data_IF_446245082309
#
_entry.id   IF_446245082309
#
_cell.length_a   1.000
_cell.length_b   1.000
_cell.length_c   1.000
_cell.angle_alpha   90.00
_cell.angle_beta   90.00
_cell.angle_gamma   90.00
#
_symmetry.space_group_name_H-M   'P 1'
#
loop_
_entity.id
_entity.type
_entity.pdbx_description
1 polymer ?
#
# COMPACT_ATOMS: atom_id res chain seq x y z
N UNK A 1 39.10 7.84 30.02
CA UNK A 1 38.24 6.55 30.36
C UNK A 1 38.32 5.42 29.84
N UNK A 2 37.30 3.84 30.59
CA UNK A 2 37.74 3.04 30.03
C UNK A 2 36.30 2.22 29.31
N UNK A 3 36.33 1.29 28.02
CA UNK A 3 35.51 0.74 27.76
C UNK A 3 35.80 -0.76 28.13
N UNK A 4 34.18 -1.17 28.53
CA UNK A 4 34.65 -2.89 29.34
C UNK A 4 33.28 -3.48 29.13
N UNK A 5 33.23 -4.86 28.62
CA UNK A 5 32.48 -6.13 28.40
C UNK A 5 32.05 -6.82 29.95
N UNK A 6 30.98 -6.96 30.01
CA UNK A 6 30.81 -8.14 31.10
C UNK A 6 29.51 -9.52 30.70
N UNK A 7 30.26 -10.08 31.11
CA UNK A 7 29.29 -11.48 31.70
C UNK A 7 28.43 -11.43 32.18
N UNK A 8 27.03 -11.59 32.43
CA UNK A 8 25.89 -11.66 33.19
C UNK A 8 26.14 -12.80 33.87
N UNK A 9 26.52 -13.62 33.53
CA UNK A 9 27.04 -15.04 34.62
C UNK A 9 28.10 -14.81 35.21
N UNK A 10 29.29 -14.05 34.90
CA UNK A 10 30.30 -13.55 36.16
C UNK A 10 30.36 -11.87 36.26
N UNK A 11 29.95 -11.19 37.04
CA UNK A 11 30.01 -10.38 37.70
C UNK A 11 30.48 -9.44 38.44
N UNK A 12 31.89 -10.19 38.58
CA UNK A 12 33.53 -10.42 39.65
C UNK A 12 34.33 -9.36 39.01
N UNK A 13 34.71 -9.76 37.41
CA UNK A 13 35.28 -9.16 36.85
C UNK A 13 34.81 -8.92 34.91
N UNK A 14 35.49 -7.74 34.37
CA UNK A 14 34.84 -7.65 33.37
C UNK A 14 35.81 -8.43 32.67
N UNK A 15 34.87 -9.37 31.41
CA UNK A 15 35.25 -9.95 30.41
C UNK A 15 36.85 -9.30 29.36
N UNK A 16 36.48 -8.10 29.17
CA UNK A 16 37.19 -7.71 28.83
C UNK A 16 37.57 -5.57 28.83
N UNK A 17 38.63 -5.03 28.67
CA UNK A 17 38.49 -3.93 29.29
C UNK A 17 39.70 -3.38 28.53
N UNK A 18 39.38 -1.52 28.00
CA UNK A 18 40.39 -1.33 26.82
C UNK A 18 40.64 0.31 27.24
N UNK A 19 41.39 1.00 27.47
CA UNK A 19 41.60 2.38 28.51
C UNK A 19 42.17 3.23 27.09
N UNK A 20 42.40 4.37 27.52
CA UNK A 20 42.85 5.82 26.75
C UNK A 20 41.83 5.94 25.72
N UNK A 21 40.59 5.76 26.39
CA UNK A 21 39.39 6.50 25.32
C UNK A 21 38.95 7.67 26.42
N UNK A 22 38.89 9.16 25.69
CA UNK A 22 38.86 10.03 26.69
C UNK A 22 37.54 10.41 26.70
N UNK A 23 36.72 10.63 27.29
CA UNK A 23 35.49 11.11 27.60
C UNK A 23 34.99 11.98 28.38
N UNK A 24 34.79 13.53 27.87
CA UNK A 24 34.18 14.42 28.56
C UNK A 24 33.22 14.64 29.18
N UNK A 25 32.41 13.91 28.39
CA UNK A 25 30.74 13.90 28.44
C UNK A 25 30.38 12.75 29.64
N UNK A 26 29.37 12.96 30.22
CA UNK A 26 28.66 11.53 30.79
C UNK A 26 27.70 11.03 29.93
N UNK A 27 27.34 11.69 28.88
CA UNK A 27 26.16 10.99 28.24
C UNK A 27 26.55 10.15 26.61
N UNK A 28 28.07 9.99 26.65
CA UNK A 28 28.54 9.04 26.09
C UNK A 28 28.11 7.83 25.95
N UNK A 29 27.68 7.55 24.89
CA UNK A 29 27.12 6.15 24.40
C UNK A 29 28.23 5.13 23.83
N UNK A 30 27.80 3.88 24.25
CA UNK A 30 28.58 3.00 23.29
C UNK A 30 27.08 2.00 22.55
N UNK A 31 27.42 1.36 21.65
CA UNK A 31 26.34 0.78 20.84
C UNK A 31 27.05 -0.37 20.66
N UNK A 32 26.15 -1.90 20.06
CA UNK A 32 26.71 -2.69 19.23
C UNK A 32 26.15 -2.33 18.11
N UNK A 33 26.93 -3.38 16.85
CA UNK A 33 26.32 -3.15 15.38
C UNK A 33 25.30 -4.44 15.14
N UNK A 34 24.28 -4.26 14.63
CA UNK A 34 23.21 -4.67 13.79
C UNK A 34 23.50 -6.72 13.75
N UNK A 35 24.54 -6.98 13.87
CA UNK A 35 25.20 -8.17 13.98
C UNK A 35 25.68 -8.49 14.85
N UNK A 36 26.04 -8.00 16.33
CA UNK A 36 26.35 -7.98 17.50
C UNK A 36 27.95 -8.58 17.33
N UNK A 37 28.36 -8.62 16.43
CA UNK A 37 29.72 -8.26 16.26
C UNK A 37 30.88 -7.45 16.38
N UNK A 38 30.67 -6.16 16.27
CA UNK A 38 31.30 -4.90 16.04
C UNK A 38 30.81 -4.33 17.55
N UNK A 39 31.58 -3.77 18.54
CA UNK A 39 31.23 -2.59 19.46
C UNK A 39 32.02 -0.78 19.26
N UNK A 40 30.60 -0.16 19.04
CA UNK A 40 31.06 1.46 18.64
C UNK A 40 31.20 1.99 19.54
N UNK A 41 32.29 3.35 19.75
CA UNK A 41 32.12 4.33 20.75
C UNK A 41 33.02 5.04 20.11
N UNK A 42 31.88 6.30 20.97
CA UNK A 42 32.76 7.88 20.98
C UNK A 42 33.85 8.22 21.52
N UNK A 43 34.86 8.63 20.73
CA UNK A 43 35.99 9.58 21.47
C UNK A 43 35.74 11.39 21.87
N UNK A 44 35.86 11.74 22.96
CA UNK A 44 35.36 12.83 23.25
C UNK A 44 36.98 13.42 23.08
N UNK A 45 37.12 15.25 22.56
CA UNK A 45 38.17 15.82 22.29
C UNK A 45 38.24 17.19 23.07
N UNK A 46 39.71 17.92 23.19
CA UNK A 46 39.70 18.94 23.79
C UNK A 46 39.75 19.97 22.93
N UNK A 47 38.71 21.14 23.01
CA UNK A 47 38.81 22.26 21.53
C UNK A 47 40.25 22.48 21.01
N UNK A 48 40.75 21.96 20.15
CA UNK A 48 42.32 22.58 19.16
C UNK A 48 42.54 21.31 19.28
N UNK A 49 42.95 20.28 20.02
CA UNK A 49 43.64 18.91 19.89
C UNK A 49 43.25 17.86 19.03
N UNK A 50 42.68 18.15 17.82
CA UNK A 50 42.84 17.41 16.91
C UNK A 50 40.74 16.80 16.95
N UNK A 51 40.85 15.80 15.88
CA UNK A 51 39.23 15.80 15.90
C UNK A 51 39.07 14.25 16.36
N UNK A 52 37.54 14.45 16.84
CA UNK A 52 37.04 13.74 17.71
C UNK A 52 36.48 12.55 16.62
N UNK A 53 36.89 10.97 16.93
CA UNK A 53 37.33 10.04 16.68
C UNK A 53 35.94 8.70 16.77
N UNK A 54 34.97 8.16 15.84
CA UNK A 54 34.26 7.08 16.50
C UNK A 54 35.09 5.47 16.16
N UNK A 55 34.97 4.89 17.29
CA UNK A 55 36.10 3.91 17.15
C UNK A 55 34.84 2.65 17.26
N UNK A 56 35.51 1.41 16.21
CA UNK A 56 35.12 0.28 16.31
C UNK A 56 35.84 -0.82 16.77
N UNK A 57 35.66 -1.72 17.56
CA UNK A 57 35.72 -3.08 18.54
C UNK A 57 35.12 -3.94 18.10
N UNK A 58 36.21 -5.02 17.89
CA UNK A 58 35.52 -6.19 17.63
C UNK A 58 34.91 -6.67 19.02
N UNK A 59 33.65 -7.44 18.78
CA UNK A 59 33.24 -7.95 20.57
C UNK A 59 34.49 -9.10 21.42
N UNK A 60 34.65 -9.71 20.53
CA UNK A 60 35.18 -11.08 20.72
C UNK A 60 36.75 -10.95 20.74
N UNK A 61 37.46 -10.27 20.22
CA UNK A 61 38.90 -10.18 19.92
C UNK A 61 39.00 -8.58 20.85
N UNK A 62 38.15 -7.77 21.20
CA UNK A 62 38.42 -6.80 21.90
C UNK A 62 39.72 -5.74 21.31
N UNK A 63 39.79 -5.84 19.79
CA UNK A 63 40.81 -5.20 19.38
C UNK A 63 40.38 -4.25 18.16
N UNK A 64 40.61 -3.23 18.37
CA UNK A 64 40.08 -2.04 17.64
C UNK A 64 40.57 -2.52 15.79
N UNK A 65 39.61 -2.39 15.33
CA UNK A 65 38.94 -2.62 13.61
C UNK A 65 38.70 -1.94 13.04
N UNK A 66 38.14 -0.69 13.67
CA UNK A 66 38.08 0.79 12.25
C UNK A 66 38.18 1.87 13.33
N UNK A 67 38.42 3.28 12.36
CA UNK A 67 38.31 4.24 12.96
C UNK A 67 37.95 5.52 12.19
N UNK A 68 36.87 6.07 12.61
CA UNK A 68 36.12 7.27 11.53
C UNK A 68 36.57 8.57 12.43
N UNK A 69 37.42 9.52 11.49
CA UNK A 69 37.15 10.97 11.70
C UNK A 69 35.85 11.38 11.62
N UNK A 70 35.40 12.00 12.92
CA UNK A 70 33.92 12.77 12.76
C UNK A 70 34.18 14.17 12.90
N UNK A 71 34.44 14.78 13.59
CA UNK A 71 34.70 16.50 13.76
C UNK A 71 36.01 16.68 14.81
N UNK A 72 36.33 18.23 14.60
CA UNK A 72 37.11 18.93 15.26
C UNK A 72 36.21 18.87 17.10
N UNK A 73 34.70 18.59 16.72
CA UNK A 73 34.14 18.34 18.42
C UNK A 73 33.93 17.06 19.01
N UNK A 74 33.98 17.38 20.15
CA UNK A 74 33.69 15.74 20.62
C UNK A 74 32.43 15.25 20.59
N UNK A 75 32.34 14.13 20.30
CA UNK A 75 31.26 12.59 20.06
C UNK A 75 30.41 12.80 21.70
N UNK A 76 29.24 12.94 21.20
CA UNK A 76 28.44 13.17 22.37
C UNK A 76 27.61 11.91 22.88
N UNK A 77 27.38 11.50 21.59
CA UNK A 77 25.98 10.15 21.63
C UNK A 77 26.57 9.46 20.64
N UNK A 78 25.98 7.86 20.58
CA UNK A 78 26.14 7.38 19.08
C UNK A 78 25.14 6.50 18.64
N UNK A 79 24.38 6.25 18.13
CA UNK A 79 23.56 5.11 17.82
C UNK A 79 23.91 4.53 16.28
N UNK A 80 23.49 3.04 16.44
CA UNK A 80 23.45 2.50 15.40
C UNK A 80 21.93 1.61 14.98
N UNK A 81 21.46 2.40 13.95
CA UNK A 81 20.20 1.91 13.70
C UNK A 81 20.12 -0.24 13.24
N UNK A 82 19.34 -0.44 14.03
CA UNK A 82 19.71 -2.10 13.09
C UNK A 82 18.69 -2.47 12.01
N UNK A 83 17.78 -1.84 11.89
CA UNK A 83 16.93 -2.48 10.15
C UNK A 83 17.49 -1.40 9.07
N UNK A 84 17.98 0.26 9.67
CA UNK A 84 18.75 0.93 8.28
C UNK A 84 19.89 0.81 8.50
N UNK A 85 20.62 0.02 9.06
CA UNK A 85 21.82 -0.51 8.94
C UNK A 85 22.69 1.54 8.87
N UNK A 86 22.57 2.68 9.75
CA UNK A 86 22.91 3.77 9.73
C UNK A 86 23.58 3.93 11.43
N UNK A 87 24.65 4.57 11.07
CA UNK A 87 25.18 4.92 12.35
C UNK A 87 24.99 6.75 12.30
N UNK A 88 24.37 6.87 13.49
CA UNK A 88 24.33 8.11 13.70
C UNK A 88 24.76 9.05 14.71
N UNK A 89 25.49 10.13 14.91
CA UNK A 89 26.61 10.69 15.89
C UNK A 89 26.22 12.06 15.91
N UNK A 90 26.17 12.39 17.08
CA UNK A 90 25.80 13.54 17.93
C UNK A 90 26.87 13.67 18.27
N UNK A 91 27.41 15.53 17.57
CA UNK A 91 28.76 16.19 18.60
C UNK A 91 28.16 17.27 19.19
N UNK A 92 29.02 17.42 19.56
CA UNK A 92 29.29 18.69 20.70
C UNK A 92 29.40 20.24 20.09
N UNK A 93 29.39 19.81 18.62
CA UNK A 93 28.65 21.63 18.23
C UNK A 93 27.29 22.22 17.55
N UNK A 94 26.35 20.93 18.02
CA UNK A 94 25.09 20.49 17.64
C UNK A 94 25.11 20.26 16.40
N UNK A 95 26.22 19.18 15.78
CA UNK A 95 25.54 18.95 14.57
C UNK A 95 25.56 17.02 14.60
N UNK A 96 24.62 17.02 14.30
CA UNK A 96 24.77 15.42 13.72
C UNK A 96 24.79 14.52 12.37
N UNK A 97 25.88 13.92 12.43
CA UNK A 97 26.46 13.46 11.55
C UNK A 97 25.71 11.99 11.27
N UNK A 98 25.33 11.66 10.18
CA UNK A 98 24.75 10.73 10.26
C UNK A 98 25.88 9.70 8.60
N UNK A 99 26.39 8.65 9.01
CA UNK A 99 27.02 7.78 8.04
C UNK A 99 26.12 6.40 7.88
N UNK A 100 26.62 6.20 6.53
CA UNK A 100 25.59 4.81 5.87
C UNK A 100 26.38 4.45 4.35
N UNK A 101 26.23 2.94 4.28
CA UNK A 101 26.40 2.39 3.29
C UNK A 101 25.29 2.65 2.18
N UNK A 102 26.11 3.05 1.01
CA UNK A 102 25.10 3.54 -0.31
C UNK A 102 24.87 1.74 -0.65
N UNK A 103 25.07 0.73 -0.39
CA UNK A 103 24.54 -0.86 -0.85
C UNK A 103 23.89 -1.22 0.18
N UNK A 104 24.70 -1.18 1.61
CA UNK A 104 23.93 -2.07 2.74
C UNK A 104 22.53 -1.40 3.04
N UNK A 105 22.57 -0.16 3.08
CA UNK A 105 21.85 1.18 4.36
C UNK A 105 20.63 1.17 3.43
N UNK A 106 19.44 0.86 4.51
CA UNK A 106 18.29 1.29 3.70
C UNK A 106 17.86 2.79 4.00
N UNK A 107 17.06 3.53 3.52
CA UNK A 107 15.88 4.62 3.75
C UNK A 107 16.47 5.53 4.44
N UNK A 108 16.32 6.05 5.36
CA UNK A 108 16.97 7.57 6.18
C UNK A 108 17.54 8.47 5.40
N UNK A 109 18.62 8.27 5.66
CA UNK A 109 19.80 9.61 5.16
C UNK A 109 19.57 9.32 3.98
N UNK A 110 19.43 8.15 3.08
CA UNK A 110 19.44 7.62 1.70
C UNK A 110 18.54 8.81 0.86
N UNK A 111 17.05 8.27 1.43
CA UNK A 111 16.39 9.56 0.92
C UNK A 111 16.16 11.48 1.11
N UNK A 112 17.31 11.57 2.17
CA UNK A 112 17.51 12.58 2.09
C UNK A 112 18.84 13.06 1.18
N UNK A 113 19.53 12.66 0.51
CA UNK A 113 20.86 12.74 -0.39
C UNK A 113 20.59 12.69 -1.64
N UNK A 114 19.40 11.97 -2.12
CA UNK A 114 18.89 11.79 -3.15
C UNK A 114 18.29 12.66 -3.47
N UNK A 115 17.25 13.60 -2.58
CA UNK A 115 16.62 14.76 -3.12
C UNK A 115 17.59 16.50 -3.61
N UNK A 116 17.53 15.69 -4.38
CA UNK A 116 18.39 17.45 -5.12
C UNK A 116 17.85 18.32 -4.75
N UNK A 117 17.86 19.40 -4.36
CA UNK A 117 17.63 21.18 -4.25
C UNK A 117 16.63 21.53 -4.86
N UNK A 118 15.59 21.43 -4.71
CA UNK A 118 14.16 22.23 -5.15
C UNK A 118 14.29 23.37 -6.09
N UNK A 119 14.94 23.64 -6.92
CA UNK A 119 15.23 24.79 -7.72
C UNK A 119 14.19 26.16 -7.27
N UNK A 120 15.09 26.68 -6.37
CA UNK A 120 14.02 27.82 -6.28
C UNK A 120 13.38 28.64 -7.32
N UNK A 121 12.26 28.54 -7.15
CA UNK A 121 11.37 29.96 -8.06
C UNK A 121 11.52 30.97 -7.74
N UNK A 122 12.67 31.71 -8.32
CA UNK A 122 12.60 33.32 -8.11
C UNK A 122 11.01 33.42 -8.71
N UNK A 123 10.33 33.95 -7.78
CA UNK A 123 8.99 34.48 -7.85
C UNK A 123 9.12 35.99 -8.12
N UNK A 124 10.08 36.13 -9.11
CA UNK A 124 9.80 37.03 -9.98
C UNK A 124 8.12 37.15 -10.95
N UNK A 125 7.34 37.72 -9.59
CA UNK A 125 6.44 38.47 -9.76
C UNK A 125 6.59 39.67 -11.02
N UNK A 126 6.69 38.75 -12.12
CA UNK A 126 6.24 39.81 -13.07
C UNK A 126 3.85 39.23 -13.15
N UNK A 127 3.87 39.94 -12.34
CA UNK A 127 2.29 40.58 -12.29
C UNK A 127 2.21 41.42 -13.46
N UNK A 128 1.99 41.24 -14.68
CA UNK A 128 1.55 41.69 -16.17
C UNK A 128 0.49 42.29 -15.14
N UNK A 129 0.34 43.72 -15.55
CA UNK A 129 -0.44 44.40 -14.92
C UNK A 129 -2.04 44.45 -15.85
N UNK A 130 -2.98 43.56 -15.69
CA UNK A 130 -3.63 42.99 -16.26
C UNK A 130 -4.81 44.11 -16.84
N UNK A 131 -5.00 44.78 -17.67
CA UNK A 131 -5.94 46.08 -18.08
C UNK A 131 -7.10 45.68 -18.27
N UNK A 132 -8.52 45.81 -17.74
CA UNK A 132 -9.39 45.35 -17.51
C UNK A 132 -9.94 46.52 -18.79
N UNK A 133 -10.26 45.94 -20.28
CA UNK A 133 -11.71 47.32 -20.61
C UNK A 133 -12.82 46.77 -20.93
N UNK A 134 -13.92 47.83 -19.65
CA UNK A 134 -14.91 47.35 -19.51
C UNK A 134 -16.15 47.25 -20.66
N UNK A 135 -16.13 47.82 -21.58
CA UNK A 135 -16.77 47.56 -22.74
C UNK A 135 -15.99 47.34 -23.68
N UNK A 136 -14.80 46.31 -24.05
CA UNK A 136 -14.10 45.30 -24.95
C UNK A 136 -15.29 44.27 -25.71
N UNK A 137 -15.47 44.00 -26.95
CA UNK A 137 -16.44 42.96 -27.63
C UNK A 137 -16.08 41.55 -27.15
N UNK A 138 -16.93 40.82 -26.91
CA UNK A 138 -16.29 39.49 -26.24
C UNK A 138 -15.50 38.82 -26.71
N UNK A 139 -15.61 39.14 -28.19
CA UNK A 139 -13.89 38.81 -29.02
C UNK A 139 -12.90 39.06 -28.62
N UNK A 140 -12.61 40.93 -28.29
CA UNK A 140 -11.46 41.40 -27.87
C UNK A 140 -11.10 41.17 -26.12
N UNK A 141 -11.77 40.67 -25.50
CA UNK A 141 -12.10 40.09 -23.84
C UNK A 141 -10.78 39.35 -23.08
N UNK A 142 -9.87 39.71 -23.18
CA UNK A 142 -8.86 39.22 -22.37
C UNK A 142 -9.43 37.85 -21.43
N UNK A 143 -8.90 36.79 -21.46
CA UNK A 143 -9.25 35.46 -20.38
C UNK A 143 -8.47 36.27 -18.65
N UNK A 144 -9.25 36.41 -18.24
CA UNK A 144 -8.67 37.15 -16.82
C UNK A 144 -7.69 35.58 -16.30
N UNK A 145 -6.27 36.01 -16.15
CA UNK A 145 -5.32 35.48 -15.14
C UNK A 145 -6.39 34.57 -14.22
N UNK A 146 -6.72 33.43 -14.05
CA UNK A 146 -6.72 32.29 -13.06
C UNK A 146 -5.52 31.57 -12.43
N UNK A 147 -5.71 31.32 -11.34
CA UNK A 147 -5.17 30.07 -10.66
C UNK A 147 -4.92 29.07 -11.47
N UNK A 148 -3.63 28.48 -11.42
CA UNK A 148 -3.40 27.47 -12.68
C UNK A 148 -4.35 25.90 -12.32
N UNK A 149 -5.01 25.58 -11.31
CA UNK A 149 -6.27 24.74 -11.07
C UNK A 149 -7.33 25.14 -11.63
N UNK A 150 -7.69 26.50 -11.82
CA UNK A 150 -8.74 27.04 -12.60
C UNK A 150 -8.67 26.70 -13.74
N UNK A 151 -7.48 27.01 -14.62
CA UNK A 151 -6.83 26.81 -15.71
C UNK A 151 -7.55 25.25 -16.64
N UNK A 152 -6.48 24.69 -15.19
CA UNK A 152 -7.05 23.08 -15.64
C UNK A 152 -8.48 22.71 -15.65
N UNK A 153 -9.06 23.38 -15.09
CA UNK A 153 -10.45 22.71 -14.83
C UNK A 153 -10.85 23.20 -15.92
N UNK A 154 -10.72 24.47 -16.46
CA UNK A 154 -11.47 24.78 -17.61
C UNK A 154 -11.08 24.19 -18.81
N UNK A 155 -9.62 23.94 -19.34
CA UNK A 155 -9.22 22.77 -20.05
C UNK A 155 -9.67 21.92 -20.00
N UNK A 156 -10.45 21.03 -18.94
CA UNK A 156 -10.76 19.55 -18.89
C UNK A 156 -12.01 19.55 -19.65
N UNK A 157 -12.71 20.88 -19.34
CA UNK A 157 -13.97 21.24 -19.99
C UNK A 157 -13.85 20.78 -22.14
N UNK A 158 -12.85 21.43 -22.06
CA UNK A 158 -12.54 21.89 -23.68
C UNK A 158 -12.30 20.60 -24.28
N UNK A 159 -13.48 19.92 -25.08
CA UNK A 159 -13.17 18.19 -25.61
C UNK A 159 -11.90 18.23 -26.66
N UNK A 160 -11.17 19.46 -26.86
CA UNK A 160 -10.15 19.36 -28.11
C UNK A 160 -8.62 18.65 -26.85
N UNK A 161 -8.67 19.98 -26.09
CA UNK A 161 -7.32 19.96 -25.36
C UNK A 161 -7.41 19.04 -24.21
N UNK A 162 -8.40 18.27 -23.23
CA UNK A 162 -8.64 17.59 -23.01
C UNK A 162 -8.70 16.16 -23.37
N UNK A 163 -8.64 15.98 -24.74
CA UNK A 163 -8.69 14.82 -25.04
C UNK A 163 -9.71 13.95 -25.29
N UNK A 164 -10.93 14.61 -24.49
CA UNK A 164 -12.15 13.81 -24.05
C UNK A 164 -12.74 12.68 -25.02
N UNK A 165 -12.99 11.41 -24.68
CA UNK A 165 -13.77 10.70 -25.21
C UNK A 165 -14.96 11.32 -25.63
N UNK A 166 -15.75 10.82 -27.02
CA UNK A 166 -16.98 11.24 -27.53
C UNK A 166 -18.17 10.32 -26.31
N UNK A 167 -18.62 11.52 -25.82
CA UNK A 167 -19.83 11.18 -24.71
C UNK A 167 -20.63 10.19 -25.95
N UNK A 168 -21.57 9.08 -25.31
CA UNK A 168 -22.40 8.41 -25.50
C UNK A 168 -23.59 9.46 -26.38
N UNK A 169 -24.06 9.08 -27.36
CA UNK A 169 -25.25 9.83 -27.87
C UNK A 169 -26.50 10.24 -27.11
N UNK A 170 -27.06 10.81 -26.81
CA UNK A 170 -28.36 11.25 -26.21
C UNK A 170 -29.18 11.51 -27.21
N UNK A 171 -30.22 10.84 -27.29
CA UNK A 171 -31.28 11.29 -28.41
C UNK A 171 -31.06 9.50 -29.64
N UNK A 172 -32.41 9.63 -30.30
CA UNK A 172 -32.66 9.24 -31.16
C UNK A 172 -31.50 9.48 -32.46
N UNK A 173 -30.70 8.02 -32.29
CA UNK A 173 -29.54 7.49 -33.30
C UNK A 173 -29.57 8.44 -34.60
N UNK A 174 -28.35 9.48 -34.82
CA UNK A 174 -28.79 10.29 -35.74
C UNK A 174 -27.02 10.15 -36.30
N UNK A 175 -26.59 10.13 -37.55
CA UNK A 175 -25.10 10.44 -38.19
C UNK A 175 -24.76 8.93 -38.27
N UNK A 176 -25.07 7.51 -37.84
CA UNK A 176 -24.31 6.40 -37.69
C UNK A 176 -24.28 6.23 -36.21
N UNK A 177 -24.42 6.77 -35.58
CA UNK A 177 -24.61 6.44 -33.91
C UNK A 177 -25.63 5.75 -33.33
N UNK A 178 -25.64 4.39 -32.73
CA UNK A 178 -26.55 4.42 -32.48
C UNK A 178 -27.27 4.98 -30.83
N UNK A 179 -28.16 5.30 -30.60
CA UNK A 179 -28.62 5.64 -29.38
C UNK A 179 -28.88 4.12 -28.17
N UNK A 180 -28.21 4.60 -27.21
CA UNK A 180 -28.30 3.13 -26.33
C UNK A 180 -28.83 2.44 -25.86
N UNK A 181 -30.29 3.58 -26.44
CA UNK A 181 -32.00 2.77 -26.54
C UNK A 181 -32.54 2.91 -27.98
N UNK A 182 -32.31 2.67 -28.82
CA UNK A 182 -32.92 2.25 -29.83
C UNK A 182 -33.61 3.31 -30.77
N UNK A 183 -33.62 3.79 -31.73
CA UNK A 183 -34.51 4.04 -32.48
C UNK A 183 -36.53 4.35 -32.05
N UNK A 184 -36.41 3.02 -31.51
CA UNK A 184 -37.31 2.38 -30.58
C UNK A 184 -37.38 1.60 -29.81
N UNK A 185 -38.14 1.52 -28.86
CA UNK A 185 -38.18 0.98 -27.46
C UNK A 185 -38.24 -0.90 -27.79
N UNK A 186 -39.29 -0.98 -28.72
CA UNK A 186 -39.55 -2.32 -28.95
C UNK A 186 -38.23 -3.00 -29.60
N UNK A 187 -37.94 -2.74 -30.08
CA UNK A 187 -36.36 -3.50 -30.95
C UNK A 187 -35.17 -3.54 -29.95
N UNK A 188 -35.10 -3.14 -28.64
CA UNK A 188 -34.20 -3.21 -27.75
C UNK A 188 -34.77 -3.99 -26.55
N UNK A 189 -36.03 -4.71 -26.31
CA UNK A 189 -36.89 -5.36 -25.31
C UNK A 189 -36.98 -6.48 -25.74
N UNK A 190 -37.00 -6.94 -27.32
CA UNK A 190 -37.45 -7.95 -28.00
C UNK A 190 -35.75 -9.00 -27.71
N UNK A 191 -34.78 -8.31 -27.67
CA UNK A 191 -33.51 -8.65 -27.91
C UNK A 191 -32.62 -8.95 -26.92
N UNK A 192 -32.99 -8.24 -25.98
CA UNK A 192 -32.22 -8.74 -25.06
C UNK A 192 -33.07 -9.28 -23.22
N UNK A 193 -34.77 -9.00 -23.49
CA UNK A 193 -35.18 -9.84 -22.42
C UNK A 193 -36.33 -10.76 -23.34
N UNK A 194 -36.97 -11.08 -24.32
CA UNK A 194 -37.66 -11.97 -24.64
C UNK A 194 -36.51 -12.96 -25.46
N UNK A 195 -35.55 -13.28 -25.57
CA UNK A 195 -35.13 -14.07 -25.60
C UNK A 195 -34.38 -15.24 -24.95
N UNK A 196 -33.66 -14.39 -23.77
CA UNK A 196 -33.23 -15.14 -22.40
C UNK A 196 -33.84 -16.27 -22.06
N UNK A 197 -33.56 -17.58 -23.23
CA UNK A 197 -33.84 -18.92 -22.32
C UNK A 197 -33.68 -19.73 -20.91
N UNK A 198 -33.04 -18.39 -19.93
CA UNK A 198 -33.08 -19.06 -18.65
C UNK A 198 -34.52 -19.61 -18.22
N UNK A 199 -35.14 -20.75 -18.79
CA UNK A 199 -36.10 -21.74 -18.52
C UNK A 199 -35.74 -22.43 -17.20
N UNK A 200 -36.40 -21.36 -15.95
CA UNK A 200 -36.27 -21.53 -14.35
C UNK A 200 -38.09 -22.07 -13.71
N UNK A 201 -38.80 -22.49 -15.16
CA UNK A 201 -39.92 -22.39 -14.22
C UNK A 201 -40.85 -23.40 -13.97
N UNK A 202 -40.26 -24.81 -13.88
CA UNK A 202 -40.43 -25.82 -12.47
C UNK A 202 -38.88 -26.74 -12.31
N UNK A 203 -38.77 -26.34 -11.31
CA UNK A 203 -37.17 -26.99 -10.39
C UNK A 203 -37.47 -28.86 -10.98
N UNK A 204 -39.14 -29.32 -10.94
CA UNK A 204 -39.32 -30.72 -10.69
C UNK A 204 -39.07 -31.28 -12.12
N UNK A 205 -39.77 -30.35 -13.33
CA UNK A 205 -39.38 -30.91 -14.69
C UNK A 205 -38.28 -30.69 -14.61
N UNK A 206 -37.39 -29.84 -14.61
CA UNK A 206 -35.89 -30.10 -14.72
C UNK A 206 -35.01 -30.44 -14.26
N UNK A 207 -35.26 -31.26 -12.98
CA UNK A 207 -34.70 -32.49 -12.58
C UNK A 207 -35.05 -34.06 -13.28
N UNK A 208 -36.71 -34.58 -13.47
CA UNK A 208 -37.10 -35.22 -13.99
C UNK A 208 -36.51 -35.27 -15.24
N UNK A 209 -36.21 -34.13 -16.01
CA UNK A 209 -36.19 -34.30 -17.67
C UNK A 209 -33.93 -35.47 -17.34
N UNK A 210 -33.10 -35.45 -15.95
CA UNK A 210 -32.27 -35.96 -16.09
C UNK A 210 -32.19 -37.28 -15.35
N UNK A 211 -33.78 -37.92 -14.99
CA UNK A 211 -34.02 -38.90 -14.08
C UNK A 211 -33.20 -40.05 -15.46
N UNK A 212 -34.19 -40.03 -16.70
CA UNK A 212 -33.92 -40.97 -17.51
C UNK A 212 -32.31 -41.40 -18.17
N UNK A 213 -31.74 -39.79 -18.21
CA UNK A 213 -30.15 -40.38 -18.44
C UNK A 213 -29.21 -41.08 -17.48
N UNK A 214 -29.73 -41.03 -16.21
CA UNK A 214 -29.56 -40.98 -15.06
C UNK A 214 -29.42 -43.08 -14.98
N UNK A 215 -30.81 -42.91 -15.13
CA UNK A 215 -30.70 -45.16 -14.89
C UNK A 215 -30.21 -45.85 -15.98
N UNK A 216 -30.20 -44.67 -17.47
CA UNK A 216 -29.97 -45.70 -18.60
C UNK A 216 -27.92 -45.98 -18.41
N UNK A 217 -27.45 -44.33 -18.10
CA UNK A 217 -25.85 -44.70 -18.28
C UNK A 217 -25.18 -44.28 -16.70
N UNK A 218 -25.84 -44.88 -15.65
CA UNK A 218 -25.32 -44.17 -14.60
C UNK A 218 -23.56 -43.81 -14.47
N UNK A 219 -22.97 -42.82 -14.49
CA UNK A 219 -21.68 -43.17 -14.46
C UNK A 219 -21.11 -42.77 -13.33
N UNK A 220 -21.75 -41.78 -12.42
CA UNK A 220 -20.38 -41.33 -11.11
C UNK A 220 -20.93 -42.43 -9.63
N UNK A 221 -21.79 -42.19 -9.70
CA UNK A 221 -22.37 -43.33 -8.39
C UNK A 221 -22.65 -44.72 -8.25
N UNK A 222 -23.58 -45.27 -9.38
CA UNK A 222 -24.18 -46.62 -9.28
C UNK A 222 -23.33 -47.51 -9.53
N UNK A 223 -22.48 -47.28 -10.50
CA UNK A 223 -20.79 -47.99 -10.70
C UNK A 223 -20.68 -49.07 -10.00
N UNK A 224 -20.09 -47.89 -9.20
CA UNK A 224 -19.03 -48.00 -7.65
C UNK A 224 -19.84 -49.21 -6.63
N UNK A 225 -20.71 -49.26 -6.75
CA UNK A 225 -21.92 -49.96 -5.31
C UNK A 225 -22.78 -51.33 -5.85
N UNK A 226 -22.77 -51.29 -7.36
CA UNK A 226 -23.17 -52.65 -8.32
C UNK A 226 -22.70 -53.86 -7.51
N UNK A 227 -21.81 -54.03 -7.12
CA UNK A 227 -21.59 -55.19 -6.30
C UNK A 227 -21.81 -55.49 -4.72
N UNK A 228 -21.81 -54.34 -4.25
CA UNK A 228 -21.89 -54.54 -2.36
C UNK A 228 -22.96 -54.35 -2.35
N UNK A 229 -23.79 -53.44 -3.16
CA UNK A 229 -25.33 -53.32 -2.74
C UNK A 229 -26.41 -52.65 -4.11
N UNK A 230 -26.44 -54.03 -4.80
CA UNK A 230 -27.27 -53.58 -5.62
C UNK A 230 -28.91 -53.03 -5.95
N UNK A 231 -29.14 -52.88 -4.25
CA UNK A 231 -30.76 -52.18 -4.46
C UNK A 231 -30.05 -50.54 -3.78
N UNK A 232 -30.39 -49.55 -4.95
CA UNK A 232 -30.62 -48.71 -3.67
C UNK A 232 -31.25 -48.47 -2.54
N UNK A 233 -30.74 -48.45 -1.31
CA UNK A 233 -32.01 -48.15 -0.18
C UNK A 233 -32.15 -46.14 -0.77
N UNK A 234 -33.09 -45.94 -0.79
CA UNK A 234 -33.72 -44.42 -0.22
C UNK A 234 -34.10 -44.28 0.97
N UNK A 235 -34.37 -43.59 1.93
CA UNK A 235 -35.46 -43.27 3.14
C UNK A 235 -36.68 -43.56 2.56
N UNK A 236 -36.90 -43.97 3.86
CA UNK A 236 -38.70 -44.40 3.18
C UNK A 236 -39.16 -42.60 3.76
N UNK A 237 -40.18 -42.16 2.65
CA UNK A 237 -40.82 -41.05 2.27
C UNK A 237 -41.91 -40.96 3.71
N UNK A 238 -41.73 -40.37 4.89
CA UNK A 238 -42.64 -40.21 5.81
C UNK A 238 -43.96 -40.14 4.81
N UNK A 239 -44.67 -40.54 4.47
CA UNK A 239 -46.29 -40.42 4.17
C UNK A 239 -46.97 -39.26 5.20
N UNK A 240 -46.86 -38.08 5.15
CA UNK A 240 -47.80 -37.32 5.87
C UNK A 240 -49.24 -37.90 5.39
N UNK A 241 -49.83 -38.51 5.96
CA UNK A 241 -50.82 -38.76 5.88
C UNK A 241 -52.10 -37.85 6.67
N UNK A 242 -51.55 -36.55 6.34
CA UNK A 242 -52.70 -35.12 5.95
C UNK A 242 -52.81 -34.69 5.09
N UNK A 243 -52.89 -35.41 4.01
CA UNK A 243 -53.80 -34.76 2.93
C UNK A 243 -54.66 -35.17 2.76
N UNK A 244 -55.94 -33.65 3.78
CA UNK A 244 -57.23 -33.58 3.22
C UNK A 244 -57.94 -33.47 4.26
N UNK A 245 -57.61 -31.80 4.65
CA UNK A 245 -59.51 -31.20 4.72
C UNK A 245 -58.81 -29.22 3.90
N UNK A 246 -58.81 -29.49 2.93
CA UNK A 246 -59.00 -28.72 1.68
C UNK A 246 -60.02 -28.10 2.43
N UNK A 247 -59.84 -26.45 3.51
CA UNK A 247 -60.14 -24.76 2.80
C UNK A 247 -59.27 -24.21 3.82
N UNK A 248 -58.95 -22.97 3.16
CA UNK A 248 -58.41 -21.83 3.56
C UNK A 248 -59.14 -21.36 4.81
N UNK A 249 -58.24 -20.59 5.55
CA UNK A 249 -58.40 -20.02 7.00
C UNK A 249 -59.52 -18.97 7.03
N UNK A 250 -60.26 -18.98 5.98
CA UNK A 250 -61.47 -17.57 6.12
C UNK A 250 -63.13 -18.12 5.73
N UNK A 251 -63.12 -19.60 6.14
CA UNK A 251 -64.05 -20.22 5.90
C UNK A 251 -64.32 -21.67 6.88
N UNK A 252 -63.96 -21.78 8.49
CA UNK A 252 -64.36 -22.47 9.37
C UNK A 252 -66.08 -21.32 9.43
N UNK A 253 -67.32 -21.77 9.35
CA UNK A 253 -67.75 -20.94 9.53
C UNK A 253 -68.22 -20.62 10.92
N UNK A 254 -68.73 -19.02 11.26
CA UNK A 254 -69.33 -18.95 12.01
C UNK A 254 -70.52 -18.44 11.51
N UNK A 255 -71.85 -18.25 12.25
CA UNK A 255 -72.98 -18.21 11.91
C UNK A 255 -72.81 -16.55 11.09
#
# INVERSE_FOLDING_TARGET
>A
DTLKTWDIRQFKSPLNSVSGLPSFFPMTDCCFSPDDQLLVTGISVKKGHGNAKLLFFDRETFKKTYEIDVTDASVVRCLWHPKLNQIMVGTGNGLAKVYYDPFKSQRGAKLCVVKTKRKERQAETLTQDYIITPHALPMFREARQRSTRKQLEKDRMDPVKSHKPEPPVAGPGRGGRVGTHGGTLSSFIVKNIALDKTDDSNPREAILRHAKEAEESPYWVAPAYSKTQPKTVFAEVESDEDETDDKPEWKKRKI
#
